data_IF_279652462397
#
_entry.id   IF_279652462397
#
_cell.length_a   1.000
_cell.length_b   1.000
_cell.length_c   1.000
_cell.angle_alpha   90.00
_cell.angle_beta   90.00
_cell.angle_gamma   90.00
#
_symmetry.space_group_name_H-M   'P 1'
#
loop_
_entity.id
_entity.type
_entity.pdbx_description
1 polymer ?
#
# COMPACT_ATOMS: atom_id res chain seq x y z
N UNK A 1 36.82 -29.65 -15.20
CA UNK A 1 35.63 -29.95 -15.07
C UNK A 1 34.82 -28.29 -13.83
N UNK A 2 34.70 -27.42 -14.64
CA UNK A 2 34.21 -26.03 -13.59
C UNK A 2 32.23 -26.36 -13.98
N UNK A 3 32.19 -26.70 -12.90
CA UNK A 3 30.62 -26.53 -13.02
C UNK A 3 30.23 -25.14 -12.93
N UNK A 4 29.52 -24.72 -13.43
CA UNK A 4 28.88 -23.34 -14.02
C UNK A 4 28.14 -23.48 -12.45
N UNK A 5 28.22 -22.72 -11.29
CA UNK A 5 26.83 -22.21 -10.80
C UNK A 5 26.04 -21.46 -11.31
N UNK A 6 24.88 -21.76 -11.88
CA UNK A 6 23.82 -21.03 -12.43
C UNK A 6 23.44 -20.33 -11.21
N UNK A 7 23.41 -19.04 -11.00
CA UNK A 7 22.84 -18.42 -10.01
C UNK A 7 21.02 -18.55 -9.79
N UNK A 8 20.71 -19.40 -8.98
CA UNK A 8 19.30 -19.53 -8.78
C UNK A 8 18.46 -18.63 -8.80
N UNK A 9 17.48 -18.04 -9.64
CA UNK A 9 16.60 -16.50 -9.35
C UNK A 9 15.86 -16.58 -8.33
N UNK A 10 16.03 -15.83 -7.35
CA UNK A 10 15.10 -16.22 -5.99
C UNK A 10 13.93 -16.03 -6.68
N UNK A 11 13.17 -16.53 -6.22
CA UNK A 11 11.44 -16.94 -6.45
C UNK A 11 10.77 -15.68 -6.09
N UNK A 12 10.24 -15.21 -7.23
CA UNK A 12 8.98 -14.22 -6.32
C UNK A 12 8.35 -14.76 -5.27
N UNK A 13 8.19 -14.02 -4.08
CA UNK A 13 7.60 -14.21 -2.89
C UNK A 13 6.19 -13.34 -3.14
N UNK A 14 4.96 -14.16 -1.84
CA UNK A 14 4.26 -13.49 -1.85
C UNK A 14 4.03 -11.74 -1.27
N UNK A 15 5.14 -11.23 -0.70
CA UNK A 15 5.30 -10.15 -0.49
C UNK A 15 5.44 -9.27 -2.14
N UNK A 16 6.63 -9.91 -2.87
CA UNK A 16 7.09 -8.99 -4.34
C UNK A 16 5.50 -9.21 -4.70
N UNK A 17 4.46 -9.89 -4.99
CA UNK A 17 4.04 -9.93 -5.40
C UNK A 17 2.77 -8.98 -5.34
N UNK A 18 2.49 -9.12 -3.88
CA UNK A 18 1.21 -7.79 -3.56
C UNK A 18 2.06 -6.47 -3.49
N UNK A 19 3.29 -6.42 -3.28
CA UNK A 19 3.80 -4.77 -3.88
C UNK A 19 3.77 -4.53 -5.74
N UNK A 20 4.40 -5.95 -6.32
CA UNK A 20 3.62 -5.55 -7.75
C UNK A 20 2.67 -4.81 -7.81
N UNK A 21 1.22 -5.89 -7.72
CA UNK A 21 -0.07 -5.55 -7.61
C UNK A 21 -0.42 -3.99 -6.84
N UNK A 22 -0.18 -3.61 -5.65
CA UNK A 22 -0.55 -2.68 -5.26
C UNK A 22 0.02 -1.26 -6.03
N UNK A 23 1.21 -1.33 -6.51
CA UNK A 23 2.01 -0.48 -6.97
C UNK A 23 1.05 -0.02 -8.40
N UNK A 24 1.18 -1.29 -9.21
CA UNK A 24 0.21 -1.38 -10.49
C UNK A 24 -1.37 -0.48 -10.40
N UNK A 25 -1.77 -1.04 -9.46
CA UNK A 25 -3.41 -0.07 -8.76
C UNK A 25 -3.01 1.03 -8.48
N UNK A 26 -1.74 2.10 -7.51
CA UNK A 26 -1.84 3.46 -7.06
C UNK A 26 -1.11 3.97 -8.91
N UNK A 27 -0.44 3.43 -9.62
CA UNK A 27 0.12 3.98 -10.80
C UNK A 27 -1.22 3.83 -11.89
N UNK A 28 -2.32 3.59 -12.00
CA UNK A 28 -3.47 3.47 -12.35
C UNK A 28 -3.12 2.10 -13.77
N UNK A 29 -2.38 1.19 -13.25
CA UNK A 29 -2.09 0.52 -14.64
C UNK A 29 -3.33 -0.50 -14.53
N UNK A 30 -3.44 -1.31 -13.25
CA UNK A 30 -4.77 -1.65 -13.14
C UNK A 30 -6.25 -0.87 -12.73
N UNK A 31 -7.22 -0.59 -13.61
CA UNK A 31 -8.28 -0.33 -12.90
C UNK A 31 -9.56 -1.11 -11.98
N UNK A 32 -9.99 0.36 -11.91
CA UNK A 32 -10.97 -0.57 -10.55
C UNK A 32 -12.36 -1.87 -11.52
N UNK A 33 -12.10 -2.23 -10.43
CA UNK A 33 -12.88 -3.85 -11.08
C UNK A 33 -12.40 -5.00 -11.83
N UNK A 34 -10.84 -4.36 -12.19
CA UNK A 34 -10.12 -5.48 -13.28
C UNK A 34 -10.09 -6.78 -12.26
N UNK A 35 -10.32 -7.59 -12.92
CA UNK A 35 -10.01 -9.40 -12.90
C UNK A 35 -8.51 -9.73 -12.56
N UNK A 36 -8.30 -10.09 -11.61
CA UNK A 36 -7.18 -10.84 -11.23
C UNK A 36 -7.14 -12.53 -11.09
N UNK A 37 -7.37 -12.99 -12.18
CA UNK A 37 -7.16 -14.43 -12.37
C UNK A 37 -5.53 -14.53 -11.84
N UNK A 38 -6.41 -16.07 -10.28
CA UNK A 38 -5.09 -16.77 -9.98
C UNK A 38 -3.87 -16.67 -10.98
N UNK A 39 -4.32 -17.93 -12.26
CA UNK A 39 -3.56 -18.70 -13.16
C UNK A 39 -2.85 -17.63 -14.22
N UNK A 40 -3.52 -16.36 -14.48
CA UNK A 40 -2.87 -15.55 -14.99
C UNK A 40 -1.60 -15.07 -14.62
N UNK A 41 -1.92 -14.41 -12.92
CA UNK A 41 -0.86 -14.09 -11.92
C UNK A 41 0.14 -14.47 -12.29
N UNK A 42 -0.39 -15.97 -11.79
CA UNK A 42 0.74 -17.21 -11.55
C UNK A 42 1.47 -17.89 -12.57
N UNK A 43 0.89 -17.39 -13.99
CA UNK A 43 2.08 -17.33 -14.99
C UNK A 43 2.90 -16.22 -15.13
N UNK A 44 2.48 -14.83 -14.76
CA UNK A 44 2.47 -13.74 -15.37
C UNK A 44 3.99 -13.44 -14.11
N UNK A 45 4.13 -14.23 -12.48
CA UNK A 45 5.22 -13.87 -11.74
C UNK A 45 5.63 -15.33 -11.62
N UNK A 46 5.39 -16.34 -12.09
CA UNK A 46 6.22 -17.80 -12.38
C UNK A 46 6.81 -18.15 -10.66
N UNK A 47 4.52 -17.88 -10.29
CA UNK A 47 5.16 -18.41 -8.96
C UNK A 47 3.53 -19.81 -8.49
N UNK A 48 3.74 -20.04 -7.48
CA UNK A 48 1.62 -21.31 -7.28
C UNK A 48 1.11 -20.31 -6.68
N UNK A 49 -0.16 -20.75 -7.00
CA UNK A 49 -1.40 -20.53 -6.86
C UNK A 49 -1.45 -20.17 -5.47
N UNK A 50 -0.42 -21.06 -4.68
CA UNK A 50 -1.00 -20.61 -3.29
C UNK A 50 -0.14 -19.51 -2.79
N UNK A 51 1.09 -18.97 -3.57
CA UNK A 51 1.53 -17.46 -3.37
C UNK A 51 0.61 -16.49 -3.76
N UNK A 52 0.26 -16.77 -4.82
CA UNK A 52 -1.02 -15.89 -5.27
C UNK A 52 -1.87 -15.63 -4.43
N UNK A 53 -2.73 -16.40 -3.53
CA UNK A 53 -3.82 -16.52 -3.23
C UNK A 53 -3.29 -15.32 -1.73
N UNK A 54 -2.22 -16.03 -1.26
CA UNK A 54 -1.54 -15.14 0.19
C UNK A 54 -1.23 -13.46 -0.18
N UNK A 55 -1.09 -13.51 -1.79
CA UNK A 55 -0.93 -11.78 -1.93
C UNK A 55 -2.11 -11.07 -2.22
N UNK A 56 -3.25 -11.97 -2.88
CA UNK A 56 -4.47 -11.69 -2.68
C UNK A 56 -5.19 -11.52 -1.74
N UNK A 57 -5.34 -12.11 -0.94
CA UNK A 57 -5.36 -12.10 0.60
C UNK A 57 -4.66 -11.13 1.35
N UNK A 58 -3.83 -10.68 1.55
CA UNK A 58 -3.59 -9.54 2.06
C UNK A 58 -3.54 -8.30 0.90
N UNK A 59 -4.23 -7.76 0.01
CA UNK A 59 -4.87 -6.90 -0.66
C UNK A 59 -5.91 -7.17 -0.52
N UNK A 60 -7.15 -7.75 -0.52
CA UNK A 60 -8.35 -7.86 0.57
C UNK A 60 -8.42 -7.51 2.02
N UNK A 61 -7.74 -7.56 2.68
CA UNK A 61 -6.98 -7.39 3.93
C UNK A 61 -7.09 -6.08 4.10
N UNK A 62 -6.42 -4.88 3.06
CA UNK A 62 -5.83 -4.01 2.68
C UNK A 62 -6.91 -3.06 1.83
N UNK A 63 -8.09 -4.06 1.74
CA UNK A 63 -9.39 -3.34 0.80
C UNK A 63 -9.20 -3.14 -0.67
N UNK A 64 -7.77 -3.40 -1.02
CA UNK A 64 -7.30 -3.05 -2.66
C UNK A 64 -7.97 -4.11 -3.62
N UNK A 65 -8.16 -5.23 -3.08
CA UNK A 65 -9.13 -6.25 -3.99
C UNK A 65 -10.25 -6.49 -3.09
N UNK A 66 -10.98 -7.13 -3.74
CA UNK A 66 -12.17 -7.34 -3.52
C UNK A 66 -12.31 -9.49 -3.74
N UNK A 67 -12.51 -10.15 -2.91
CA UNK A 67 -12.50 -11.83 -3.35
C UNK A 67 -13.82 -12.63 -2.79
N UNK A 68 -14.94 -12.01 -3.82
CA UNK A 68 -16.39 -13.10 -3.62
C UNK A 68 -16.01 -14.32 -3.27
N UNK A 69 -16.66 -15.31 -2.62
CA UNK A 69 -16.95 -16.44 -2.70
C UNK A 69 -17.32 -17.15 -4.11
N UNK A 70 -15.98 -18.11 -4.31
CA UNK A 70 -16.34 -18.45 -5.92
C UNK A 70 -16.47 -17.84 -6.88
N UNK A 71 -15.83 -16.84 -6.81
CA UNK A 71 -15.17 -15.62 -8.18
C UNK A 71 -13.80 -15.43 -8.30
N UNK A 72 -13.83 -14.95 -9.28
CA UNK A 72 -12.50 -14.48 -9.26
C UNK A 72 -12.02 -13.14 -8.45
N UNK A 73 -11.00 -12.53 -7.90
CA UNK A 73 -10.98 -11.62 -7.54
C UNK A 73 -10.71 -10.02 -8.28
N UNK A 74 -10.54 -9.37 -7.68
CA UNK A 74 -11.01 -8.34 -8.57
C UNK A 74 -10.46 -6.73 -7.88
N UNK A 75 -10.01 -5.64 -8.66
CA UNK A 75 -9.23 -4.53 -8.43
C UNK A 75 -10.62 -3.81 -7.10
N UNK A 76 -10.64 -3.69 -6.16
CA UNK A 76 -11.98 -2.95 -5.13
C UNK A 76 -11.95 -1.30 -6.36
N UNK A 77 -13.21 -0.64 -5.21
CA UNK A 77 -14.02 0.29 -6.55
C UNK A 77 -14.32 1.01 -5.43
N UNK A 78 -13.50 1.72 -4.55
CA UNK A 78 -14.84 2.49 -3.68
C UNK A 78 -15.13 3.54 -3.75
N UNK A 79 -16.47 3.58 -3.24
CA UNK A 79 -17.38 4.67 -3.35
C UNK A 79 -17.15 6.10 -2.83
N UNK A 80 -17.87 6.78 -2.85
CA UNK A 80 -17.81 8.38 -1.92
C UNK A 80 -18.01 8.45 0.01
N UNK A 81 -18.46 7.20 -0.50
CA UNK A 81 -19.37 6.82 1.29
C UNK A 81 -18.60 6.05 2.09
N UNK A 82 -17.27 5.27 1.26
CA UNK A 82 -16.39 4.28 1.85
C UNK A 82 -15.27 5.10 2.08
N UNK A 83 -14.80 5.94 0.60
CA UNK A 83 -13.80 7.59 0.67
C UNK A 83 -13.91 7.66 2.42
N UNK A 84 -15.39 8.40 2.47
CA UNK A 84 -15.58 9.23 3.88
C UNK A 84 -15.08 8.63 4.85
N UNK A 85 -15.33 7.22 5.10
CA UNK A 85 -15.45 6.84 6.28
C UNK A 85 -14.05 6.32 6.56
N UNK A 86 -13.18 6.19 5.57
CA UNK A 86 -12.01 5.72 5.61
C UNK A 86 -11.07 7.07 6.41
N UNK A 87 -11.44 8.35 5.72
CA UNK A 87 -11.18 10.10 6.06
C UNK A 87 -11.40 9.82 7.99
N UNK A 88 -12.53 9.51 7.84
CA UNK A 88 -13.24 9.54 9.40
C UNK A 88 -12.55 9.26 10.49
N UNK A 89 -12.11 7.58 10.06
CA UNK A 89 -11.37 6.71 10.97
C UNK A 89 -10.18 7.02 10.66
N UNK A 90 -9.09 7.92 9.70
CA UNK A 90 -7.82 8.01 9.73
C UNK A 90 -8.28 9.13 10.49
N UNK A 91 -8.80 10.28 10.69
CA UNK A 91 -8.80 11.75 11.23
C UNK A 91 -8.64 11.15 12.84
N UNK A 92 -9.67 10.26 13.25
CA UNK A 92 -10.00 9.47 14.82
C UNK A 92 -7.98 9.03 15.38
N UNK A 93 -7.74 8.00 14.32
CA UNK A 93 -6.97 7.30 14.91
C UNK A 93 -4.93 8.25 14.56
N UNK A 94 -5.15 9.02 13.33
CA UNK A 94 -3.82 9.38 13.42
C UNK A 94 -4.21 10.77 14.45
N UNK A 95 -4.90 11.57 14.57
CA UNK A 95 -5.40 12.67 15.97
C UNK A 95 -4.37 11.87 17.32
N UNK A 96 -5.22 10.16 17.47
CA UNK A 96 -4.34 9.60 18.63
C UNK A 96 -2.85 9.49 18.55
N UNK A 97 -2.35 8.88 17.13
CA UNK A 97 -1.03 8.94 17.24
C UNK A 97 0.22 10.35 17.18
N UNK A 98 -0.12 11.52 16.87
CA UNK A 98 -0.14 12.66 16.78
C UNK A 98 0.10 13.08 18.72
N UNK A 99 -0.96 12.95 19.56
CA UNK A 99 -0.88 12.66 20.96
C UNK A 99 0.00 12.36 21.63
N UNK A 100 0.35 10.71 21.03
CA UNK A 100 0.98 10.06 21.84
C UNK A 100 2.30 10.19 21.49
N UNK A 101 3.00 11.03 20.56
CA UNK A 101 4.29 10.87 19.94
C UNK A 101 5.45 12.35 21.31
N UNK A 102 6.05 11.41 21.22
CA UNK A 102 7.21 12.24 22.56
C UNK A 102 7.34 13.51 22.24
N UNK A 103 7.51 14.24 24.09
CA UNK A 103 7.20 15.61 23.71
C UNK A 103 8.57 16.17 22.97
N UNK A 104 9.80 15.18 23.05
CA UNK A 104 10.56 15.88 22.03
C UNK A 104 11.13 14.30 21.10
N UNK A 105 10.89 14.40 19.89
CA UNK A 105 11.53 14.04 18.78
C UNK A 105 12.85 13.82 18.82
N UNK A 106 13.23 12.56 18.14
CA UNK A 106 14.88 12.62 17.94
C UNK A 106 14.95 13.22 16.85
N UNK A 107 16.27 13.86 16.69
CA UNK A 107 16.68 15.33 15.77
C UNK A 107 16.96 13.81 14.41
N UNK A 108 17.20 12.95 14.19
CA UNK A 108 17.04 11.80 13.09
C UNK A 108 15.56 11.57 12.79
N UNK A 109 15.13 10.95 13.64
CA UNK A 109 13.51 10.67 13.20
C UNK A 109 12.44 12.24 12.38
N UNK A 110 13.02 13.32 13.33
CA UNK A 110 12.51 14.87 12.81
C UNK A 110 12.89 15.02 11.19
N UNK A 111 14.45 14.01 11.36
CA UNK A 111 15.31 14.85 9.32
C UNK A 111 14.52 13.51 8.82
N UNK A 112 14.00 12.42 9.08
CA UNK A 112 13.27 11.45 8.30
C UNK A 112 11.75 11.90 7.91
N UNK A 113 11.20 12.46 8.83
CA UNK A 113 9.72 13.19 8.28
C UNK A 113 9.99 14.23 7.82
N UNK A 114 11.03 15.25 7.54
CA UNK A 114 11.60 16.37 6.78
C UNK A 114 11.91 15.78 5.51
N UNK A 115 12.49 14.70 5.67
CA UNK A 115 13.14 14.10 3.86
C UNK A 115 11.73 13.66 3.65
N UNK A 116 10.86 13.02 3.96
CA UNK A 116 9.58 12.74 3.53
C UNK A 116 8.80 13.31 2.92
N UNK A 117 8.66 14.70 3.22
CA UNK A 117 7.85 15.62 2.76
C UNK A 117 8.40 16.75 1.54
N UNK A 118 9.96 16.50 1.77
CA UNK A 118 10.52 17.61 0.91
C UNK A 118 10.70 16.36 -0.65
N UNK A 119 10.54 14.71 -0.34
CA UNK A 119 10.24 13.75 -1.59
C UNK A 119 9.07 13.91 -2.29
N UNK A 120 8.27 14.55 -0.90
CA UNK A 120 6.48 14.82 -1.40
C UNK A 120 6.35 15.43 -2.39
N UNK A 121 6.96 16.93 -2.23
CA UNK A 121 7.10 18.17 -2.68
C UNK A 121 7.70 17.83 -4.39
N UNK A 122 8.72 17.17 -4.27
CA UNK A 122 9.37 16.84 -5.90
C UNK A 122 8.31 15.98 -6.60
N UNK A 123 7.88 15.06 -5.51
CA UNK A 123 6.86 13.98 -6.55
C UNK A 123 5.69 15.10 -7.32
N UNK A 124 5.17 16.18 -6.74
CA UNK A 124 3.86 17.48 -6.75
C UNK A 124 4.74 17.90 -8.39
N UNK A 125 5.91 18.43 -7.76
CA UNK A 125 6.81 19.22 -9.19
C UNK A 125 6.50 18.29 -10.41
N UNK A 126 6.96 17.19 -10.22
CA UNK A 126 7.19 16.24 -11.35
C UNK A 126 5.88 15.55 -11.67
N UNK A 127 4.61 16.00 -11.32
CA UNK A 127 3.35 15.49 -11.34
C UNK A 127 3.47 13.63 -10.85
N UNK A 128 4.00 13.73 -10.35
CA UNK A 128 4.23 11.95 -10.29
C UNK A 128 2.80 11.71 -8.91
N UNK A 129 2.50 11.66 -9.20
CA UNK A 129 1.03 11.15 -8.69
C UNK A 129 0.94 9.85 -7.94
N UNK A 130 1.88 8.95 -8.16
CA UNK A 130 1.82 7.52 -7.64
C UNK A 130 2.75 7.65 -6.40
N UNK A 131 4.34 8.67 -6.54
CA UNK A 131 4.97 8.60 -5.80
C UNK A 131 4.32 9.57 -4.46
N UNK A 132 3.89 10.59 -5.24
CA UNK A 132 3.00 11.13 -3.82
C UNK A 132 2.01 10.54 -2.71
N UNK A 133 1.13 9.65 -3.64
CA UNK A 133 0.61 8.52 -2.38
C UNK A 133 1.21 7.98 -1.76
N UNK A 134 2.68 7.04 -2.21
CA UNK A 134 3.24 6.36 -1.60
C UNK A 134 3.94 7.51 -0.34
N UNK A 135 4.62 8.48 -1.12
CA UNK A 135 5.24 8.89 0.37
C UNK A 135 4.47 9.66 1.13
N UNK A 136 3.35 10.27 1.13
CA UNK A 136 2.26 10.35 2.12
C UNK A 136 1.77 9.35 2.66
N UNK A 137 2.00 7.92 2.40
CA UNK A 137 1.44 7.29 2.73
C UNK A 137 2.92 6.92 3.79
N UNK A 138 3.97 6.74 3.46
CA UNK A 138 4.83 6.59 4.32
C UNK A 138 5.34 7.37 5.52
N UNK A 139 4.83 8.72 5.33
CA UNK A 139 4.97 9.57 6.24
C UNK A 139 4.20 9.31 7.41
N UNK A 140 2.86 9.10 7.38
CA UNK A 140 1.64 8.89 7.97
C UNK A 140 2.12 7.60 8.86
N UNK A 141 2.91 6.64 8.36
CA UNK A 141 3.04 5.12 8.91
C UNK A 141 4.66 5.37 9.84
N UNK A 142 5.21 6.46 9.40
CA UNK A 142 6.81 6.62 10.07
C UNK A 142 5.95 7.65 11.30
N UNK A 143 5.15 8.12 11.31
CA UNK A 143 4.42 8.93 12.94
C UNK A 143 3.94 7.95 13.63
N UNK A 144 3.21 6.82 13.06
CA UNK A 144 2.78 5.74 14.07
C UNK A 144 4.03 4.60 14.54
N UNK A 145 4.85 4.41 13.80
CA UNK A 145 6.19 3.47 14.44
C UNK A 145 6.95 4.57 15.22
N UNK A 146 6.83 5.44 15.75
CA UNK A 146 7.19 6.89 16.67
C UNK A 146 6.59 6.74 17.68
N UNK A 147 5.01 6.34 17.73
CA UNK A 147 4.91 6.03 19.04
C UNK A 147 4.87 5.02 19.94
N UNK A 148 5.48 3.86 19.33
CA UNK A 148 5.86 2.34 19.68
C UNK A 148 5.07 1.57 19.97
N UNK A 149 3.63 2.09 19.64
CA UNK A 149 2.17 1.25 19.91
C UNK A 149 2.39 0.30 18.55
N UNK A 150 2.53 -0.96 18.65
CA UNK A 150 1.93 -2.23 17.60
C UNK A 150 0.53 -2.00 17.43
N UNK A 151 -0.31 -1.72 18.05
CA UNK A 151 -1.93 -1.82 17.92
C UNK A 151 -2.48 -0.41 16.71
N UNK A 152 -1.58 0.16 17.02
CA UNK A 152 -1.92 2.08 16.88
C UNK A 152 -1.39 1.90 15.25
N UNK A 153 0.22 1.17 15.13
CA UNK A 153 0.74 0.89 14.02
C UNK A 153 0.10 -0.01 12.98
N UNK A 154 -0.81 -1.09 13.44
CA UNK A 154 -1.42 -1.98 12.66
C UNK A 154 -2.93 -1.69 11.77
N UNK A 155 -3.68 0.05 12.67
CA UNK A 155 -4.43 0.62 12.60
C UNK A 155 -4.41 1.67 11.27
N UNK A 156 -3.35 2.48 11.85
CA UNK A 156 -2.76 3.57 10.39
C UNK A 156 -2.43 2.60 9.19
N UNK A 157 -1.84 1.49 9.52
CA UNK A 157 -1.31 0.90 8.17
C UNK A 157 -2.62 0.42 7.34
N UNK A 158 -3.56 -0.31 7.90
CA UNK A 158 -4.86 -0.80 7.50
C UNK A 158 -5.46 0.85 6.55
N UNK A 159 -5.61 1.60 7.61
CA UNK A 159 -6.08 3.19 6.74
C UNK A 159 -5.88 3.89 5.88
N UNK A 160 -3.80 3.87 6.01
CA UNK A 160 -3.15 4.34 5.04
C UNK A 160 -3.44 3.56 3.75
N UNK A 161 -3.51 2.45 3.54
CA UNK A 161 -3.53 1.26 2.34
C UNK A 161 -4.99 1.85 1.60
N UNK A 162 -5.81 1.81 2.59
CA UNK A 162 -7.47 2.27 1.91
C UNK A 162 -7.25 3.70 1.50
N UNK A 163 -7.08 4.46 2.08
CA UNK A 163 -7.00 6.04 1.73
C UNK A 163 -5.59 6.22 0.51
N UNK A 164 -4.76 5.63 0.37
CA UNK A 164 -4.04 5.51 -0.86
C UNK A 164 -4.81 4.79 -2.17
N UNK A 165 -5.54 4.04 -1.89
CA UNK A 165 -6.37 3.32 -2.88
C UNK A 165 -7.76 4.40 -3.60
N UNK A 166 -8.40 4.85 -2.73
CA UNK A 166 -9.28 5.86 -2.69
C UNK A 166 -8.98 7.02 -3.67
N UNK A 167 -7.52 7.03 -3.14
CA UNK A 167 -7.06 8.70 -3.85
C UNK A 167 -6.75 8.18 -5.21
N UNK A 168 -6.04 7.18 -5.26
CA UNK A 168 -5.69 6.46 -6.61
C UNK A 168 -6.89 6.39 -7.64
N UNK A 169 -7.80 6.07 -7.08
CA UNK A 169 -8.83 4.99 -8.29
C UNK A 169 -9.90 6.23 -8.36
N UNK A 170 -10.37 6.99 -7.21
CA UNK A 170 -11.20 7.86 -7.46
C UNK A 170 -10.91 9.32 -8.00
N UNK A 171 -9.60 9.78 -8.26
CA UNK A 171 -9.13 10.98 -8.95
C UNK A 171 -9.65 11.13 -10.15
N UNK A 172 -10.59 11.16 -10.27
CA UNK A 172 -11.02 11.94 -11.66
C UNK A 172 -11.22 13.73 -11.05
N UNK A 173 -11.29 14.13 -9.73
CA UNK A 173 -11.85 14.93 -9.26
C UNK A 173 -10.48 15.75 -8.49
N UNK A 174 -10.03 16.28 -9.00
CA UNK A 174 -9.04 17.41 -8.71
C UNK A 174 -8.04 18.05 -9.78
#
# INVERSE_FOLDING_TARGET
EARTQQGAALRPTSHFVYESIYTAILEKRLAPAAKLSKETLGQIFRVSNGTIQRALTRLAEDGAVVMPPKEVASVARPDERQARQVLDARLLVESEVVRQLPAGLDPAALAELRALVDEEQACLAARDSAGLIRLAGRFHLRLAELTENPLLQGFVRGLVARASLDIALNKGAV
#
